data_IF_272147331953
#
_entry.id   IF_272147331953
#
_cell.length_a   1.000
_cell.length_b   1.000
_cell.length_c   1.000
_cell.angle_alpha   90.00
_cell.angle_beta   90.00
_cell.angle_gamma   90.00
#
_symmetry.space_group_name_H-M   'P 1'
#
loop_
_entity.id
_entity.type
_entity.pdbx_description
1 polymer ?
#
# COMPACT_ATOMS: atom_id res chain seq x y z
N UNK A 1 7.04 29.27 -29.94
CA UNK A 1 8.13 28.49 -29.89
C UNK A 1 8.90 28.89 -28.37
N UNK A 2 9.13 29.98 -28.22
CA UNK A 2 9.97 30.27 -27.39
C UNK A 2 9.78 29.51 -25.99
N UNK A 3 7.74 28.89 -25.51
CA UNK A 3 7.66 28.13 -24.55
C UNK A 3 7.99 26.34 -24.63
N UNK A 4 7.59 26.70 -25.76
CA UNK A 4 7.66 24.59 -26.04
C UNK A 4 8.96 24.90 -26.24
N UNK A 5 10.51 26.06 -26.41
CA UNK A 5 11.77 25.46 -26.42
C UNK A 5 12.18 25.81 -24.65
N UNK A 6 11.34 26.02 -23.90
CA UNK A 6 11.66 26.01 -22.62
C UNK A 6 11.05 24.97 -22.12
N UNK A 7 10.36 24.36 -22.20
CA UNK A 7 9.40 23.19 -22.00
C UNK A 7 8.90 23.42 -20.34
N UNK A 8 7.88 25.12 -21.06
CA UNK A 8 7.08 25.57 -19.86
C UNK A 8 5.83 25.22 -21.10
N UNK A 9 5.24 23.99 -20.65
CA UNK A 9 4.06 23.18 -20.95
C UNK A 9 2.57 24.24 -20.36
N UNK A 10 2.42 24.27 -19.59
CA UNK A 10 1.26 25.67 -18.93
C UNK A 10 1.29 26.41 -19.74
N UNK A 11 2.10 27.27 -19.75
CA UNK A 11 2.11 28.29 -20.83
C UNK A 11 2.13 28.11 -22.50
N UNK A 12 2.24 27.16 -22.81
CA UNK A 12 2.62 26.89 -24.24
C UNK A 12 0.76 26.39 -24.53
N UNK A 13 0.23 25.81 -23.29
CA UNK A 13 -1.61 25.70 -22.71
C UNK A 13 -2.14 26.87 -23.20
N UNK A 14 -2.06 28.32 -22.22
CA UNK A 14 -2.53 29.60 -22.34
C UNK A 14 -2.46 30.31 -23.62
N UNK A 15 -1.42 29.86 -24.40
CA UNK A 15 -1.05 30.51 -25.83
C UNK A 15 -2.08 29.74 -26.59
N UNK A 16 -2.68 28.79 -26.84
CA UNK A 16 -3.46 28.08 -27.66
C UNK A 16 -2.80 26.82 -28.09
N UNK A 17 -1.58 26.39 -27.73
CA UNK A 17 -0.88 25.60 -28.89
C UNK A 17 -1.83 24.34 -29.36
N UNK A 18 -2.50 23.80 -28.83
CA UNK A 18 -3.51 22.84 -29.67
C UNK A 18 -4.37 23.08 -30.51
N UNK A 19 -4.82 24.49 -30.21
CA UNK A 19 -5.38 25.18 -31.59
C UNK A 19 -4.67 24.84 -33.06
N UNK A 20 -3.39 24.51 -32.90
CA UNK A 20 -2.62 24.66 -33.78
C UNK A 20 -2.89 23.05 -34.95
N UNK A 21 -3.06 23.42 -35.97
CA UNK A 21 -3.40 21.99 -36.93
C UNK A 21 -2.48 21.32 -37.28
N UNK A 22 -0.87 21.82 -37.02
CA UNK A 22 0.63 21.65 -37.67
C UNK A 22 0.55 21.50 -39.03
N UNK A 23 0.41 22.64 -40.12
CA UNK A 23 0.09 21.68 -41.26
C UNK A 23 0.97 22.79 -41.96
N UNK A 24 2.36 23.20 -41.24
CA UNK A 24 3.74 23.65 -41.49
C UNK A 24 4.03 24.88 -42.24
N UNK A 25 2.93 25.81 -42.62
CA UNK A 25 2.31 27.04 -43.19
C UNK A 25 3.65 28.03 -42.73
N UNK A 26 3.56 28.01 -41.08
CA UNK A 26 4.58 28.81 -40.02
C UNK A 26 5.95 28.39 -40.15
N UNK A 27 6.11 27.14 -40.65
CA UNK A 27 7.84 26.72 -41.06
C UNK A 27 8.24 27.31 -42.12
N UNK A 28 7.61 27.21 -43.17
CA UNK A 28 8.02 27.34 -44.73
C UNK A 28 8.21 29.14 -44.68
N UNK A 29 7.02 30.34 -44.46
CA UNK A 29 7.09 31.72 -44.58
C UNK A 29 7.94 31.75 -43.36
N UNK A 30 8.68 31.54 -42.12
CA UNK A 30 9.39 32.19 -41.07
C UNK A 30 10.78 32.53 -42.25
N UNK A 31 11.17 33.91 -41.97
CA UNK A 31 12.63 34.54 -42.37
C UNK A 31 13.50 33.50 -41.92
N UNK A 32 13.77 33.66 -40.54
CA UNK A 32 14.68 32.67 -39.80
C UNK A 32 15.00 31.24 -39.88
N UNK A 33 14.05 30.36 -40.85
CA UNK A 33 14.43 29.26 -40.92
C UNK A 33 13.76 28.27 -39.89
N UNK A 34 13.40 28.33 -38.99
CA UNK A 34 13.12 27.93 -37.97
C UNK A 34 12.21 26.93 -37.87
N UNK A 35 12.36 25.74 -37.86
CA UNK A 35 11.18 24.91 -38.14
C UNK A 35 10.04 24.50 -36.85
N UNK A 36 9.29 25.41 -36.46
CA UNK A 36 8.33 25.69 -35.46
C UNK A 36 7.59 24.46 -34.92
N UNK A 37 6.93 23.89 -36.44
CA UNK A 37 5.93 23.00 -36.03
C UNK A 37 6.42 21.62 -35.52
N UNK A 38 7.77 21.51 -35.62
CA UNK A 38 8.68 20.20 -35.13
C UNK A 38 8.29 20.46 -33.43
N UNK A 39 8.90 21.74 -32.91
CA UNK A 39 8.86 21.85 -31.63
C UNK A 39 7.36 21.55 -31.31
N UNK A 40 6.37 22.31 -31.87
CA UNK A 40 5.09 22.34 -31.08
C UNK A 40 4.33 20.71 -31.50
N UNK A 41 4.85 19.76 -32.01
CA UNK A 41 4.49 18.57 -32.69
C UNK A 41 4.99 18.06 -31.10
N UNK A 42 6.28 18.53 -30.84
CA UNK A 42 6.87 17.69 -29.66
C UNK A 42 6.38 18.35 -28.34
N UNK A 43 6.13 19.45 -28.02
CA UNK A 43 5.51 19.65 -26.89
C UNK A 43 4.31 19.11 -26.64
N UNK A 44 3.34 19.39 -27.90
CA UNK A 44 1.58 18.50 -27.36
C UNK A 44 2.05 17.25 -27.30
N UNK A 45 3.02 16.40 -27.68
CA UNK A 45 3.57 14.96 -27.63
C UNK A 45 3.41 14.77 -25.39
N UNK A 46 4.36 15.90 -25.50
CA UNK A 46 4.79 15.82 -23.97
C UNK A 46 3.96 16.33 -23.08
N UNK A 47 3.05 16.91 -23.44
CA UNK A 47 2.13 17.91 -23.06
C UNK A 47 0.49 16.21 -22.60
N UNK A 48 0.83 15.76 -24.05
CA UNK A 48 -0.59 14.82 -23.65
C UNK A 48 -0.29 13.22 -23.05
N UNK A 49 1.75 13.19 -22.70
CA UNK A 49 2.14 12.10 -22.02
C UNK A 49 1.85 12.52 -20.68
N UNK A 50 2.38 13.44 -20.73
CA UNK A 50 2.05 13.97 -18.64
C UNK A 50 0.34 14.07 -18.55
N UNK A 51 -0.18 14.58 -19.47
CA UNK A 51 -1.92 13.95 -19.25
C UNK A 51 -2.55 12.64 -19.03
N UNK A 52 -1.72 12.22 -19.76
CA UNK A 52 -2.03 10.70 -19.47
C UNK A 52 -1.48 9.70 -18.41
N UNK A 53 -0.17 10.27 -18.07
CA UNK A 53 0.40 9.91 -16.26
C UNK A 53 -0.63 10.31 -15.27
N UNK A 54 -0.95 11.81 -15.32
CA UNK A 54 -2.35 12.42 -14.67
C UNK A 54 -3.58 11.52 -14.29
N UNK A 55 -3.96 11.07 -15.45
CA UNK A 55 -5.19 10.33 -15.57
C UNK A 55 -4.92 9.04 -14.97
N UNK A 56 -3.45 8.67 -15.44
CA UNK A 56 -3.24 6.94 -14.26
C UNK A 56 -3.35 6.81 -13.10
N UNK A 57 -2.58 8.36 -12.73
CA UNK A 57 -2.58 8.28 -11.46
C UNK A 57 -3.36 8.99 -10.94
N UNK A 58 -4.57 9.58 -11.14
CA UNK A 58 -6.06 10.10 -10.58
C UNK A 58 -6.81 8.74 -10.67
N UNK A 59 -6.49 8.05 -11.74
CA UNK A 59 -7.76 6.87 -11.48
C UNK A 59 -6.87 5.95 -10.12
N UNK A 60 -5.66 5.38 -9.76
CA UNK A 60 -4.79 4.60 -9.32
C UNK A 60 -5.68 5.47 -7.72
N UNK A 61 -5.30 6.85 -7.61
CA UNK A 61 -6.02 7.52 -6.23
C UNK A 61 -7.26 6.94 -6.01
N UNK A 62 -7.99 7.02 -7.02
CA UNK A 62 -9.68 6.74 -6.68
C UNK A 62 -10.38 5.48 -6.56
N UNK A 63 -8.92 4.60 -6.88
CA UNK A 63 -9.38 3.33 -7.28
C UNK A 63 -9.27 3.15 -5.08
N UNK A 64 -8.48 3.68 -4.80
CA UNK A 64 -7.12 3.60 -3.21
C UNK A 64 -8.28 4.11 -2.33
N UNK A 65 -9.18 5.81 -2.52
CA UNK A 65 -10.04 5.93 -1.95
C UNK A 65 -10.79 5.17 -1.55
N UNK A 66 -11.46 4.50 -2.72
CA UNK A 66 -12.93 3.65 -2.60
C UNK A 66 -12.76 2.66 -2.08
N UNK A 67 -11.35 1.73 -2.11
CA UNK A 67 -10.98 1.13 -0.81
C UNK A 67 -11.07 1.88 0.51
N UNK A 68 -10.26 2.65 0.55
CA UNK A 68 -10.44 3.51 2.22
C UNK A 68 -11.54 3.59 2.44
N UNK A 69 -12.52 4.04 1.88
CA UNK A 69 -14.12 4.58 2.23
C UNK A 69 -14.56 3.25 2.45
N UNK A 70 -14.11 2.20 1.79
CA UNK A 70 -15.04 0.76 2.00
C UNK A 70 -14.45 0.36 3.38
N UNK A 71 -12.95 0.08 3.63
CA UNK A 71 -12.75 -0.12 4.97
C UNK A 71 -13.03 0.51 6.64
N UNK A 72 -13.22 1.91 6.19
CA UNK A 72 -14.32 3.02 6.77
C UNK A 72 -15.05 2.85 7.18
N UNK A 73 -16.11 2.71 6.83
CA UNK A 73 -17.58 2.14 6.51
C UNK A 73 -17.76 0.59 7.27
N UNK A 74 -16.78 0.10 6.81
CA UNK A 74 -16.87 -1.42 7.46
C UNK A 74 -16.43 -1.21 9.00
N UNK A 75 -15.66 -0.70 9.28
CA UNK A 75 -14.83 -0.19 10.50
C UNK A 75 -15.56 0.30 11.27
N UNK A 76 -16.11 1.66 11.00
CA UNK A 76 -18.02 2.29 11.56
C UNK A 76 -18.81 1.37 12.03
N UNK A 77 -19.12 0.48 10.95
CA UNK A 77 -20.31 -0.41 11.39
C UNK A 77 -20.28 -1.56 12.29
N UNK A 78 -18.86 -2.07 12.41
CA UNK A 78 -18.43 -3.01 13.48
C UNK A 78 -18.37 -2.20 14.85
N UNK A 79 -17.45 -0.95 14.86
CA UNK A 79 -17.99 -0.27 15.67
C UNK A 79 -19.02 0.42 16.41
N UNK A 80 -19.87 0.33 15.68
CA UNK A 80 -21.16 0.46 16.09
C UNK A 80 -22.40 -0.87 16.50
N UNK A 81 -21.63 -2.22 15.92
CA UNK A 81 -22.16 -3.59 16.32
C UNK A 81 -21.98 -3.63 17.67
N UNK A 82 -20.49 -3.56 17.77
CA UNK A 82 -20.17 -3.59 19.69
C UNK A 82 -20.59 -2.70 20.51
N UNK A 83 -20.61 -1.30 19.88
CA UNK A 83 -21.58 -0.37 21.07
C UNK A 83 -22.94 -0.78 21.38
N UNK A 84 -23.64 -1.41 20.38
CA UNK A 84 -25.05 -1.70 20.48
C UNK A 84 -25.01 -3.11 21.14
N UNK A 85 -23.95 -3.99 21.42
CA UNK A 85 -23.86 -5.08 21.37
C UNK A 85 -23.34 -4.86 23.16
N UNK A 86 -22.46 -3.74 23.04
CA UNK A 86 -22.19 -3.53 24.91
C UNK A 86 -22.93 -3.07 25.44
N UNK A 87 -24.11 -3.91 25.73
CA UNK A 87 -25.28 -3.47 26.88
C UNK A 87 -24.31 -2.41 28.04
N UNK A 88 -24.66 -1.42 28.47
CA UNK A 88 -24.32 -0.48 29.12
C UNK A 88 -25.33 -1.32 30.57
N UNK A 89 -24.36 -0.97 31.69
CA UNK A 89 -25.10 -1.65 33.02
C UNK A 89 -26.09 -0.88 33.18
N UNK A 90 -27.47 -0.40 33.60
CA UNK A 90 -27.83 0.18 34.10
C UNK A 90 -27.27 1.11 35.62
N UNK A 91 -27.89 1.94 36.03
CA UNK A 91 -27.19 2.71 37.10
C UNK A 91 -28.04 2.12 38.18
N UNK A 92 -29.05 1.48 38.35
CA UNK A 92 -29.73 0.06 38.96
C UNK A 92 -28.74 -1.18 39.22
N UNK A 93 -28.57 -1.35 38.40
CA UNK A 93 -27.31 -2.68 37.85
C UNK A 93 -26.04 -2.82 38.46
N UNK A 94 -25.28 -1.19 38.52
CA UNK A 94 -24.30 -0.84 39.11
C UNK A 94 -24.41 -0.81 40.16
N UNK A 95 -25.49 -0.11 40.77
CA UNK A 95 -25.56 -0.29 42.51
C UNK A 95 -25.53 -1.61 43.07
N UNK A 96 -26.49 -2.23 42.09
CA UNK A 96 -26.97 -3.75 43.02
C UNK A 96 -25.70 -4.95 42.63
N UNK A 97 -24.75 -4.34 41.79
CA UNK A 97 -23.26 -5.07 41.58
C UNK A 97 -22.59 -4.60 42.86
N UNK A 98 -22.74 -2.94 42.68
CA UNK A 98 -21.72 -2.70 44.50
C UNK A 98 -21.97 -2.89 45.49
N UNK A 99 -23.60 -3.36 45.92
CA UNK A 99 -23.84 -4.01 47.30
C UNK A 99 -23.35 -5.03 46.97
N UNK A 100 -23.90 -5.74 46.37
CA UNK A 100 -23.03 -7.16 45.84
C UNK A 100 -21.69 -7.66 46.81
N UNK A 101 -20.99 -6.66 45.95
CA UNK A 101 -19.35 -6.81 46.33
C UNK A 101 -19.36 -6.49 47.64
N UNK A 102 -19.81 -5.60 48.61
CA UNK A 102 -19.68 -4.73 49.81
C UNK A 102 -20.02 -6.47 50.60
N UNK A 103 -21.36 -6.92 50.23
CA UNK A 103 -21.43 -8.28 51.22
C UNK A 103 -20.59 -9.69 51.24
N UNK A 104 -19.76 -9.36 49.87
CA UNK A 104 -18.58 -10.89 49.44
C UNK A 104 -17.90 -10.15 50.13
N UNK A 105 -17.08 -8.87 50.34
CA UNK A 105 -16.37 -8.36 51.41
C UNK A 105 -16.45 -8.14 52.54
N UNK A 106 -17.68 -8.28 53.16
CA UNK A 106 -18.08 -8.49 54.71
C UNK A 106 -17.71 -9.72 55.09
N UNK A 107 -18.35 -10.48 53.95
CA UNK A 107 -18.23 -12.00 54.65
C UNK A 107 -16.78 -12.83 54.26
N UNK A 108 -16.19 -12.15 53.74
CA UNK A 108 -14.83 -12.47 53.66
C UNK A 108 -13.89 -11.67 54.59
N UNK A 109 -14.09 -10.81 55.04
CA UNK A 109 -13.70 -10.35 56.33
C UNK A 109 -14.43 -10.97 57.95
N UNK A 110 -15.31 -11.92 57.63
CA UNK A 110 -15.63 -13.01 58.85
C UNK A 110 -14.68 -14.38 58.77
N UNK A 111 -14.56 -14.74 60.20
CA UNK A 111 -13.22 -15.73 60.11
C UNK A 111 -14.09 -17.11 59.72
N UNK A 112 -13.67 -18.18 58.94
CA UNK A 112 -14.13 -18.65 58.21
C UNK A 112 -14.34 -20.49 59.03
N UNK A 113 -15.76 -20.51 59.19
CA UNK A 113 -15.88 -21.57 60.35
C UNK A 113 -16.27 -22.73 59.11
N UNK A 114 -15.41 -23.25 59.49
CA UNK A 114 -15.40 -25.28 58.95
C UNK A 114 -15.86 -25.67 57.37
N UNK A 115 -14.76 -25.30 56.63
CA UNK A 115 -14.58 -26.48 55.99
C UNK A 115 -13.50 -27.52 56.14
N UNK A 116 -13.57 -29.00 56.30
CA UNK A 116 -13.08 -30.15 56.28
C UNK A 116 -12.42 -30.61 55.12
N UNK A 117 -11.06 -30.13 56.04
CA UNK A 117 -10.04 -30.49 54.43
C UNK A 117 -9.95 -31.75 54.39
N UNK A 118 -10.49 -32.89 52.75
CA UNK A 118 -9.93 -34.12 52.45
C UNK A 118 -10.85 -34.67 51.53
N UNK A 119 -11.63 -34.39 51.15
CA UNK A 119 -12.64 -34.49 49.84
C UNK A 119 -12.49 -33.95 48.56
N UNK A 120 -11.60 -33.93 47.57
CA UNK A 120 -11.46 -33.91 46.44
C UNK A 120 -12.62 -34.53 46.02
N UNK A 121 -13.57 -33.20 45.34
CA UNK A 121 -15.13 -34.06 44.73
C UNK A 121 -14.57 -34.19 43.59
N UNK A 122 -14.98 -35.73 43.16
CA UNK A 122 -15.22 -36.72 42.13
C UNK A 122 -15.44 -36.42 40.70
N UNK A 123 -14.78 -35.20 40.64
CA UNK A 123 -15.50 -34.51 39.18
C UNK A 123 -15.05 -35.74 38.15
N UNK A 124 -14.32 -36.54 38.22
CA UNK A 124 -13.81 -37.71 37.28
C UNK A 124 -14.69 -38.00 36.39
N UNK A 125 -16.50 -38.22 36.90
CA UNK A 125 -17.29 -38.81 35.66
C UNK A 125 -17.92 -37.79 35.29
N UNK A 126 -17.88 -36.33 35.38
CA UNK A 126 -18.22 -35.40 34.90
C UNK A 126 -17.49 -34.95 33.84
N UNK A 127 -16.31 -35.25 34.18
CA UNK A 127 -14.78 -35.07 32.72
C UNK A 127 -15.08 -35.95 31.28
N UNK A 128 -15.40 -37.31 32.13
CA UNK A 128 -15.40 -38.76 31.01
C UNK A 128 -16.82 -38.19 29.97
N UNK A 129 -18.02 -37.64 30.77
CA UNK A 129 -19.14 -37.42 30.15
C UNK A 129 -19.07 -36.50 28.91
N UNK A 130 -18.34 -35.47 29.51
CA UNK A 130 -17.70 -34.34 28.73
C UNK A 130 -17.12 -34.97 27.43
N UNK A 131 -15.80 -35.64 27.74
CA UNK A 131 -15.13 -36.06 26.70
C UNK A 131 -15.83 -37.15 25.78
N UNK A 132 -16.77 -37.64 26.58
CA UNK A 132 -17.59 -38.77 25.81
C UNK A 132 -18.69 -37.67 24.58
N UNK A 133 -19.12 -36.99 25.34
CA UNK A 133 -20.19 -36.25 24.04
C UNK A 133 -19.36 -35.15 23.08
N UNK A 134 -18.22 -34.88 23.19
CA UNK A 134 -17.14 -34.40 22.69
C UNK A 134 -16.88 -35.36 21.43
N UNK A 135 -16.16 -36.74 21.80
CA UNK A 135 -16.18 -37.60 20.62
C UNK A 135 -17.07 -38.65 19.78
N UNK A 136 -18.37 -38.07 20.07
CA UNK A 136 -19.73 -38.25 19.56
C UNK A 136 -20.01 -37.46 18.59
N UNK A 137 -19.78 -35.74 19.26
CA UNK A 137 -19.75 -35.03 18.26
C UNK A 137 -19.39 -34.53 16.85
N UNK A 138 -17.36 -35.42 17.01
CA UNK A 138 -16.56 -35.07 16.13
C UNK A 138 -16.80 -36.42 15.36
N UNK A 139 -17.43 -37.76 15.73
CA UNK A 139 -17.95 -39.06 14.85
C UNK A 139 -19.41 -38.73 14.01
N UNK A 140 -20.23 -37.84 14.36
CA UNK A 140 -21.41 -37.34 13.85
C UNK A 140 -20.95 -36.26 12.60
N UNK A 141 -19.78 -35.44 13.19
CA UNK A 141 -19.70 -34.30 11.79
C UNK A 141 -18.74 -35.55 10.84
N UNK A 142 -17.60 -36.46 10.78
CA UNK A 142 -17.08 -36.55 10.43
C UNK A 142 -17.92 -37.96 9.36
N UNK A 143 -18.99 -38.90 10.32
CA UNK A 143 -20.19 -38.93 8.87
C UNK A 143 -20.72 -37.91 8.38
N UNK A 144 -20.50 -36.64 8.73
CA UNK A 144 -21.58 -35.80 7.64
C UNK A 144 -20.57 -35.38 6.73
N UNK A 145 -19.37 -35.17 7.03
CA UNK A 145 -18.64 -34.61 6.14
C UNK A 145 -18.04 -36.17 5.26
N UNK A 146 -18.36 -37.41 5.80
CA UNK A 146 -18.48 -38.09 4.93
C UNK A 146 -19.49 -38.86 3.78
N UNK A 147 -20.61 -38.52 4.35
CA UNK A 147 -21.78 -38.53 3.36
C UNK A 147 -22.03 -37.29 2.49
N UNK A 148 -20.86 -36.03 2.34
CA UNK A 148 -21.04 -34.86 1.87
C UNK A 148 -20.28 -35.10 0.40
N UNK A 149 -19.23 -36.54 0.25
CA UNK A 149 -18.34 -36.98 -1.07
C UNK A 149 -19.70 -36.99 -1.96
N UNK A 150 -19.75 -36.68 -2.78
CA UNK A 150 -20.78 -37.03 -4.18
C UNK A 150 -20.71 -38.15 -4.69
N UNK A 151 -20.89 -39.35 -4.93
CA UNK A 151 -20.77 -40.77 -5.65
C UNK A 151 -20.90 -40.26 -7.08
N UNK A 152 -20.05 -40.44 -7.98
CA UNK A 152 -19.37 -40.24 -9.24
C UNK A 152 -20.58 -41.00 -10.41
N UNK A 153 -21.81 -40.32 -10.62
CA UNK A 153 -21.93 -41.65 -11.94
C UNK A 153 -22.13 -40.03 -13.26
N UNK A 154 -22.23 -40.37 -14.48
CA UNK A 154 -21.45 -39.16 -15.38
C UNK A 154 -22.81 -38.39 -16.32
N UNK A 155 -22.54 -37.47 -16.88
CA UNK A 155 -22.61 -36.38 -18.47
C UNK A 155 -24.50 -35.58 -18.01
N UNK A 156 -24.08 -34.16 -17.53
CA UNK A 156 -24.94 -33.64 -18.36
C UNK A 156 -23.92 -32.41 -19.01
N UNK A 157 -24.08 -31.86 -19.88
CA UNK A 157 -23.07 -31.17 -20.79
C UNK A 157 -23.45 -29.57 -20.41
N UNK A 158 -22.84 -28.77 -20.20
CA UNK A 158 -22.69 -27.50 -19.50
C UNK A 158 -21.51 -26.86 -18.89
N UNK A 159 -20.54 -27.01 -19.52
CA UNK A 159 -19.20 -26.16 -18.53
C UNK A 159 -19.10 -25.22 -19.71
N UNK A 160 -19.23 -23.75 -18.94
CA UNK A 160 -19.16 -22.10 -19.20
C UNK A 160 -17.52 -22.71 -19.85
N UNK A 161 -17.91 -21.72 -21.29
CA UNK A 161 -16.24 -22.11 -22.16
C UNK A 161 -15.38 -21.13 -21.87
N UNK A 162 -15.09 -20.47 -20.46
CA UNK A 162 -14.44 -19.56 -20.42
C UNK A 162 -13.47 -20.75 -18.85
N UNK A 163 -14.39 -21.02 -18.14
CA UNK A 163 -13.82 -22.45 -17.68
C UNK A 163 -12.84 -23.34 -18.19
N UNK A 164 -13.31 -23.85 -19.35
CA UNK A 164 -12.35 -24.98 -19.82
C UNK A 164 -11.11 -24.01 -20.54
N UNK A 165 -11.37 -22.59 -21.15
CA UNK A 165 -10.56 -21.82 -21.72
C UNK A 165 -9.37 -21.62 -20.98
N UNK A 166 -9.35 -21.62 -19.39
CA UNK A 166 -8.62 -20.95 -18.10
C UNK A 166 -8.16 -22.42 -17.92
N UNK A 167 -9.09 -23.50 -17.58
CA UNK A 167 -7.86 -24.82 -17.20
C UNK A 167 -7.15 -25.24 -18.55
N UNK A 168 -7.34 -25.55 -19.68
CA UNK A 168 -6.53 -25.45 -20.84
C UNK A 168 -5.13 -24.17 -20.75
N UNK A 169 -5.15 -22.84 -20.60
CA UNK A 169 -4.31 -21.96 -20.16
C UNK A 169 -3.08 -22.73 -19.22
N UNK A 170 -3.79 -22.79 -17.91
CA UNK A 170 -3.32 -23.56 -16.88
C UNK A 170 -2.71 -25.00 -17.14
N UNK A 171 -2.85 -25.82 -17.84
CA UNK A 171 -2.42 -26.58 -18.44
C UNK A 171 -0.97 -26.99 -18.99
N UNK A 172 -1.26 -25.80 -20.05
CA UNK A 172 0.33 -25.19 -20.93
C UNK A 172 0.81 -24.50 -20.12
N UNK A 173 0.57 -23.69 -19.00
CA UNK A 173 1.28 -23.33 -18.09
C UNK A 173 2.81 -24.19 -17.17
N UNK A 174 1.48 -25.14 -17.12
CA UNK A 174 2.34 -26.33 -16.34
C UNK A 174 3.15 -27.76 -17.03
N UNK A 175 3.13 -27.62 -18.27
CA UNK A 175 3.21 -28.17 -19.35
C UNK A 175 4.87 -28.07 -19.53
N UNK A 176 4.56 -26.59 -19.68
CA UNK A 176 5.85 -25.66 -19.92
C UNK A 176 6.94 -25.34 -18.53
N UNK A 177 6.39 -25.41 -17.47
CA UNK A 177 7.39 -25.34 -16.41
C UNK A 177 7.63 -27.14 -16.28
N UNK A 178 7.03 -28.01 -16.77
CA UNK A 178 7.62 -29.61 -16.52
C UNK A 178 8.84 -29.25 -17.90
N UNK A 179 8.39 -29.13 -18.64
CA UNK A 179 9.40 -29.42 -19.83
C UNK A 179 10.74 -28.44 -19.68
N UNK A 180 10.67 -27.46 -18.60
CA UNK A 180 11.90 -26.07 -18.10
C UNK A 180 12.33 -27.37 -17.16
N UNK A 181 11.66 -28.34 -16.47
CA UNK A 181 12.52 -29.37 -15.10
C UNK A 181 13.12 -30.14 -15.83
N UNK A 182 12.83 -30.54 -17.24
CA UNK A 182 13.61 -31.75 -17.43
C UNK A 182 14.98 -31.67 -18.25
N UNK A 183 15.34 -30.47 -18.40
CA UNK A 183 16.70 -30.01 -19.30
C UNK A 183 17.89 -29.61 -18.13
N UNK A 184 18.06 -30.79 -17.35
CA UNK A 184 19.76 -30.78 -16.82
C UNK A 184 20.49 -32.34 -16.59
N UNK A 185 21.39 -32.37 -17.73
CA UNK A 185 22.36 -33.84 -16.88
C UNK A 185 22.75 -33.81 -18.55
N UNK A 186 24.10 -34.34 -19.00
CA UNK A 186 24.59 -34.65 -19.73
C UNK A 186 25.11 -34.32 -20.93
N UNK A 187 26.46 -34.09 -21.53
CA UNK A 187 27.22 -33.80 -23.09
C UNK A 187 28.09 -35.16 -23.13
N UNK A 188 28.61 -35.63 -24.59
CA UNK A 188 29.02 -34.65 -25.55
C UNK A 188 28.95 -35.53 -27.25
N UNK A 189 28.45 -34.87 -28.12
CA UNK A 189 29.48 -35.24 -29.38
C UNK A 189 28.88 -34.30 -30.20
N UNK A 190 29.72 -33.31 -31.21
CA UNK A 190 29.67 -32.51 -32.24
C UNK A 190 29.79 -33.57 -33.18
N UNK A 191 29.51 -32.77 -34.68
CA UNK A 191 28.31 -31.16 -35.20
C UNK A 191 27.70 -31.25 -36.14
N UNK A 192 26.56 -30.56 -36.35
CA UNK A 192 26.68 -29.76 -37.32
C UNK A 192 25.36 -28.78 -37.23
N UNK A 193 25.20 -27.63 -37.19
CA UNK A 193 24.33 -26.36 -38.15
C UNK A 193 23.62 -25.66 -36.90
N UNK A 194 23.81 -24.36 -36.98
CA UNK A 194 22.97 -23.42 -35.89
C UNK A 194 21.67 -23.60 -35.81
N UNK A 195 21.13 -23.74 -34.60
CA UNK A 195 20.06 -22.19 -34.22
C UNK A 195 20.28 -21.87 -32.74
N UNK A 196 20.08 -20.41 -32.82
CA UNK A 196 20.61 -19.54 -31.71
C UNK A 196 19.04 -20.32 -30.43
N UNK A 197 19.84 -20.20 -29.50
CA UNK A 197 19.79 -20.44 -28.31
C UNK A 197 18.96 -19.43 -27.17
N UNK A 198 17.62 -19.21 -27.45
CA UNK A 198 16.56 -18.05 -26.56
C UNK A 198 16.74 -17.96 -24.85
N UNK A 199 17.47 -17.53 -24.82
CA UNK A 199 17.35 -17.30 -23.51
C UNK A 199 16.03 -16.21 -23.34
N UNK A 200 15.70 -16.15 -22.37
CA UNK A 200 14.32 -15.36 -22.23
C UNK A 200 14.48 -13.82 -21.83
N UNK A 201 14.44 -13.16 -23.20
CA UNK A 201 14.81 -11.65 -23.27
C UNK A 201 14.84 -10.81 -22.15
N UNK A 202 13.29 -11.22 -21.43
CA UNK A 202 13.31 -10.96 -20.57
C UNK A 202 14.26 -11.31 -18.84
N UNK A 203 14.81 -11.94 -19.19
CA UNK A 203 15.95 -12.44 -17.85
C UNK A 203 16.92 -11.66 -18.34
N UNK A 204 17.59 -11.67 -19.57
CA UNK A 204 18.69 -10.95 -20.19
C UNK A 204 18.73 -9.56 -19.82
N UNK A 205 17.31 -8.64 -20.01
CA UNK A 205 17.11 -7.53 -19.75
C UNK A 205 17.24 -7.09 -18.06
N UNK A 206 17.12 -8.28 -17.57
CA UNK A 206 17.00 -7.67 -15.94
C UNK A 206 18.51 -7.87 -15.43
N UNK A 207 19.39 -8.76 -15.85
CA UNK A 207 20.61 -9.04 -16.00
C UNK A 207 21.53 -7.62 -16.19
N UNK A 208 21.03 -6.84 -17.40
CA UNK A 208 21.54 -6.21 -18.04
C UNK A 208 21.10 -4.91 -17.13
N UNK A 209 20.13 -5.04 -16.41
CA UNK A 209 19.96 -3.70 -15.71
C UNK A 209 20.11 -3.41 -14.74
N UNK A 210 20.24 -4.98 -13.90
CA UNK A 210 21.13 -4.99 -12.51
C UNK A 210 22.90 -4.64 -12.81
N UNK A 211 23.14 -5.26 -14.31
CA UNK A 211 24.75 -5.05 -13.64
C UNK A 211 25.26 -3.00 -14.42
N UNK A 212 23.65 -2.38 -14.96
CA UNK A 212 24.22 -1.12 -14.98
C UNK A 212 24.12 -0.91 -13.76
N UNK A 213 23.33 -0.53 -12.98
CA UNK A 213 23.22 -0.45 -11.52
C UNK A 213 24.39 -0.68 -10.61
N UNK A 214 24.82 -1.63 -10.71
CA UNK A 214 26.25 -2.37 -10.18
C UNK A 214 27.17 -1.24 -10.71
N UNK A 215 27.13 -1.22 -11.65
CA UNK A 215 28.21 -0.39 -13.12
C UNK A 215 28.26 1.04 -12.16
N UNK A 216 27.02 1.75 -11.89
CA UNK A 216 26.72 3.50 -11.77
C UNK A 216 27.54 2.91 -10.44
N UNK A 217 27.14 1.98 -9.22
CA UNK A 217 27.17 2.17 -7.80
C UNK A 217 29.15 1.73 -7.63
N UNK A 218 29.11 1.03 -8.66
CA UNK A 218 31.04 1.22 -8.50
C UNK A 218 31.93 2.45 -9.27
N UNK A 219 31.18 2.97 -10.26
CA UNK A 219 31.25 4.12 -10.86
C UNK A 219 31.43 5.36 -9.65
N UNK A 220 30.20 5.37 -9.04
CA UNK A 220 29.88 6.45 -8.24
C UNK A 220 30.88 6.00 -6.73
N UNK A 221 31.65 4.66 -6.70
CA UNK A 221 32.85 4.49 -5.68
C UNK A 221 34.34 4.61 -6.08
N UNK A 222 34.27 4.92 -7.62
CA UNK A 222 35.74 5.21 -8.26
C UNK A 222 35.84 6.32 -8.10
N UNK A 223 34.58 7.21 -8.24
CA UNK A 223 35.61 8.99 -8.42
C UNK A 223 35.45 9.56 -7.27
N UNK A 224 35.80 8.74 -6.33
CA UNK A 224 36.15 9.17 -4.88
C UNK A 224 37.49 8.75 -4.91
N UNK A 225 38.41 8.35 -5.09
CA UNK A 225 40.13 8.03 -4.99
C UNK A 225 41.29 7.95 -6.23
N UNK A 226 41.57 9.07 -6.45
CA UNK A 226 42.84 9.03 -7.32
C UNK A 226 42.56 9.70 -8.83
N UNK A 227 43.34 11.17 -8.65
CA UNK A 227 44.67 11.36 -8.97
C UNK A 227 45.27 12.95 -8.39
N UNK A 228 46.49 13.00 -8.43
CA UNK A 228 46.87 14.12 -7.21
C UNK A 228 47.72 15.25 -8.12
N UNK A 229 48.15 16.22 -7.53
CA UNK A 229 49.27 17.39 -6.99
C UNK A 229 48.88 18.46 -6.16
N UNK A 230 49.40 18.98 -5.19
CA UNK A 230 48.93 20.55 -4.22
C UNK A 230 49.06 21.41 -4.86
N UNK A 231 48.84 22.56 -4.17
CA UNK A 231 47.85 22.71 -3.07
C UNK A 231 47.44 24.27 -3.23
N UNK A 232 46.12 24.29 -2.40
CA UNK A 232 45.68 25.17 -1.47
C UNK A 232 44.18 25.40 -1.20
N UNK A 233 43.80 25.30 0.20
CA UNK A 233 42.20 26.21 0.88
C UNK A 233 41.66 25.17 0.53
N UNK A 234 41.06 24.33 2.16
CA UNK A 234 40.23 23.72 2.47
C UNK A 234 38.86 24.18 2.49
N UNK A 235 37.82 23.33 1.76
CA UNK A 235 36.02 23.31 2.18
C UNK A 235 36.03 21.94 2.37
N UNK A 236 35.72 21.73 3.25
CA UNK A 236 34.38 20.57 3.72
C UNK A 236 33.52 20.74 3.22
N UNK A 237 33.71 19.86 1.77
CA UNK A 237 32.58 19.88 0.60
C UNK A 237 31.45 18.64 1.51
N UNK A 238 30.67 19.08 2.40
CA UNK A 238 29.51 18.01 2.97
C UNK A 238 28.46 17.71 1.39
N UNK A 239 28.03 16.88 1.07
CA UNK A 239 27.17 16.48 0.12
C UNK A 239 25.84 17.09 0.07
N UNK A 240 25.42 17.89 -0.98
CA UNK A 240 24.38 18.77 -0.72
C UNK A 240 23.32 18.34 -0.38
N UNK A 241 23.06 17.35 -0.91
CA UNK A 241 21.89 16.39 -0.62
C UNK A 241 21.67 16.17 0.94
N UNK A 242 23.21 15.93 1.47
CA UNK A 242 23.06 15.34 3.62
C UNK A 242 22.72 16.63 3.97
N UNK A 243 23.12 17.77 3.60
CA UNK A 243 22.78 19.21 4.01
C UNK A 243 21.64 19.86 4.00
N UNK A 244 20.69 19.60 2.67
CA UNK A 244 19.10 19.67 2.47
C UNK A 244 18.74 18.85 3.09
N UNK A 245 18.70 17.91 3.48
CA UNK A 245 17.96 16.46 4.86
C UNK A 245 17.89 17.12 5.83
N UNK A 246 19.16 17.81 6.09
CA UNK A 246 19.40 18.29 7.47
C UNK A 246 18.84 19.17 8.08
N UNK A 247 18.97 20.76 6.97
CA UNK A 247 17.91 21.74 6.70
C UNK A 247 16.56 21.14 7.14
N UNK A 248 16.29 20.59 6.16
CA UNK A 248 14.65 19.96 6.24
C UNK A 248 14.30 19.28 7.89
N UNK A 249 15.26 18.69 7.99
CA UNK A 249 14.90 18.02 9.75
C UNK A 249 14.81 19.31 10.40
N UNK A 250 15.77 20.42 10.72
CA UNK A 250 16.17 21.24 11.30
C UNK A 250 14.32 22.18 11.10
N UNK A 251 13.99 22.15 10.36
CA UNK A 251 13.11 23.19 10.22
C UNK A 251 11.61 22.30 10.44
N UNK A 252 11.45 20.90 10.17
CA UNK A 252 10.17 20.08 10.89
C UNK A 252 10.45 20.41 12.51
N UNK A 253 11.40 20.90 13.45
CA UNK A 253 12.04 19.97 14.89
C UNK A 253 11.45 21.75 15.46
N UNK A 254 12.16 22.89 14.39
CA UNK A 254 11.68 23.65 15.19
C UNK A 254 9.66 23.82 14.53
N UNK A 255 8.89 23.85 13.53
CA UNK A 255 8.30 23.84 13.57
C UNK A 255 6.68 22.71 14.97
N UNK A 256 7.52 22.01 15.03
CA UNK A 256 7.30 21.03 16.51
C UNK A 256 7.18 21.55 17.67
N UNK A 257 8.38 22.01 18.07
CA UNK A 257 8.76 22.97 18.91
C UNK A 257 8.11 24.57 19.15
N UNK A 258 7.17 25.11 18.11
CA UNK A 258 6.63 26.48 17.90
C UNK A 258 5.09 25.66 18.38
N UNK A 259 4.62 24.70 17.82
CA UNK A 259 3.43 24.27 17.76
C UNK A 259 3.08 23.62 19.64
N UNK A 260 4.28 23.37 20.12
CA UNK A 260 4.26 23.07 21.44
C UNK A 260 4.25 23.91 22.52
N UNK A 261 4.70 25.56 21.82
CA UNK A 261 4.77 26.56 22.43
C UNK A 261 3.19 26.89 22.54
N UNK A 262 2.90 27.25 21.44
CA UNK A 262 1.15 27.63 20.88
C UNK A 262 0.12 27.16 21.92
N UNK A 263 0.26 25.37 22.48
CA UNK A 263 -0.50 24.90 23.89
C UNK A 263 -0.54 24.83 24.83
N UNK A 264 0.38 25.85 25.38
CA UNK A 264 0.49 26.42 26.91
C UNK A 264 0.46 27.40 27.05
N UNK A 265 -0.17 28.48 26.36
CA UNK A 265 -0.77 30.12 26.83
C UNK A 265 -2.20 30.13 26.33
N UNK A 266 -2.64 29.43 27.06
CA UNK A 266 -4.56 30.10 27.15
C UNK A 266 -4.82 29.61 28.34
N UNK A 267 -4.94 30.73 29.67
CA UNK A 267 -6.45 31.37 29.33
C UNK A 267 -6.40 32.83 29.43
N UNK A 268 -6.92 33.96 29.40
CA UNK A 268 -8.36 33.95 30.51
C UNK A 268 -8.83 34.92 29.47
N UNK A 269 -10.12 35.40 29.44
CA UNK A 269 -11.24 36.18 28.60
C UNK A 269 -10.89 37.29 29.92
N UNK A 270 -11.37 38.76 29.87
CA UNK A 270 -12.78 39.06 29.09
C UNK A 270 -13.66 39.70 28.56
N UNK A 271 -14.76 39.93 28.16
CA UNK A 271 -15.62 40.86 28.17
C UNK A 271 -15.47 42.57 27.90
N UNK A 272 -16.35 42.87 26.21
CA UNK A 272 -17.21 43.63 25.78
C UNK A 272 -16.57 45.07 25.47
N UNK A 273 -16.75 45.77 24.48
CA UNK A 273 -18.02 46.91 24.22
C UNK A 273 -18.05 46.63 23.14
N UNK A 274 -19.16 46.56 22.87
CA UNK A 274 -20.28 47.14 21.74
C UNK A 274 -20.07 48.72 21.07
N UNK A 275 -19.31 49.02 19.61
CA UNK A 275 -19.74 50.40 19.33
C UNK A 275 -19.67 50.76 17.99
N UNK A 276 -21.00 50.76 17.42
CA UNK A 276 -21.47 50.96 16.13
C UNK A 276 -20.74 52.25 15.66
N UNK A 277 -20.15 52.85 14.62
CA UNK A 277 -19.69 54.21 13.84
C UNK A 277 -20.81 54.42 12.55
N UNK A 278 -21.65 55.09 12.51
CA UNK A 278 -22.72 55.46 11.26
C UNK A 278 -21.45 56.58 10.23
N UNK A 279 -20.93 56.62 8.84
CA UNK A 279 -20.31 57.25 8.41
C UNK A 279 -20.84 58.39 7.72
N UNK A 280 -21.56 59.24 8.27
CA UNK A 280 -22.09 60.93 7.65
C UNK A 280 -20.95 61.74 8.66
N UNK A 281 -20.33 62.36 8.53
CA UNK A 281 -19.46 64.08 8.51
C UNK A 281 -18.40 63.92 8.00
#
# INVERSE_FOLDING_TARGET
>A
YWFSRGEEHEKARKHNLFDCIECGACAFVCPSNIPLVQYYRQEKAEIKAIDQEAARTAEAKARYEAKLARLEREKLAREERHKKAAVKLTDGDQDAVQAALARVRSKNAAPATGTISGETPDNSEMIAAREARKAQARERRAQQDAAATPATSPAVEGEDPRKAAVAAALARVKAKKEAQQAGAVGTPAEPIAAVAQEEDPRKAAVAAALARVKAKKAAQQADSVESPTEPATAVQEEDPRKAAVAAALARVKAKKAAQQAETVESPTEPAATVQEEDPRK
#
